data_IF_857426331685
#
_entry.id   IF_857426331685
#
_cell.length_a   1.000
_cell.length_b   1.000
_cell.length_c   1.000
_cell.angle_alpha   90.00
_cell.angle_beta   90.00
_cell.angle_gamma   90.00
#
_symmetry.space_group_name_H-M   'P 1'
#
loop_
_entity.id
_entity.type
_entity.pdbx_description
1 polymer ?
#
# COMPACT_ATOMS: atom_id res chain seq x y z
N UNK A 1 -1.47 -10.77 -8.23
CA UNK A 1 -2.29 -9.74 -8.65
C UNK A 1 -2.91 -9.93 -10.00
N UNK A 2 -4.03 -10.25 -10.93
CA UNK A 2 -3.79 -10.10 -12.06
C UNK A 2 -4.12 -9.23 -12.64
N UNK A 3 -4.28 -7.71 -11.74
CA UNK A 3 -4.42 -6.55 -12.76
C UNK A 3 -3.37 -6.33 -13.61
N UNK A 4 -3.98 -5.84 -14.72
CA UNK A 4 -2.78 -5.79 -15.56
C UNK A 4 -2.30 -4.17 -15.99
N UNK A 5 -2.90 -3.36 -15.32
CA UNK A 5 -3.04 -1.79 -14.91
C UNK A 5 -1.55 -1.38 -13.86
N UNK A 6 -0.72 -0.81 -13.53
CA UNK A 6 0.12 -0.16 -13.14
C UNK A 6 -0.18 -0.51 -11.61
N UNK A 7 0.56 -1.07 -11.16
CA UNK A 7 0.35 -1.17 -9.34
C UNK A 7 1.58 -0.36 -8.45
N UNK A 8 1.50 0.56 -7.97
CA UNK A 8 2.39 0.98 -7.16
C UNK A 8 1.85 0.47 -5.37
N UNK A 9 3.34 -0.11 -4.88
CA UNK A 9 2.89 -0.24 -3.19
C UNK A 9 3.69 0.75 -2.55
N UNK A 10 3.12 1.00 -1.52
CA UNK A 10 3.82 1.74 -0.28
C UNK A 10 3.76 0.99 0.92
N UNK A 11 4.62 0.90 1.18
CA UNK A 11 4.60 -0.22 2.53
C UNK A 11 4.80 0.95 3.48
N UNK A 12 4.17 1.04 4.57
CA UNK A 12 4.52 2.07 5.11
C UNK A 12 5.13 1.28 7.08
N UNK A 13 6.54 1.76 7.10
CA UNK A 13 6.68 1.05 8.43
C UNK A 13 6.55 2.11 9.39
N UNK A 14 5.66 2.18 10.13
CA UNK A 14 5.13 3.07 11.15
C UNK A 14 5.61 2.98 12.91
N UNK A 15 7.12 3.03 12.77
CA UNK A 15 7.79 3.05 13.77
C UNK A 15 7.81 1.57 14.69
N UNK A 16 7.83 0.69 14.05
CA UNK A 16 8.06 -0.56 14.57
C UNK A 16 8.86 -0.63 16.00
N UNK A 17 8.71 -1.30 16.58
CA UNK A 17 9.71 -1.57 17.68
C UNK A 17 10.54 -3.30 17.16
N UNK A 18 9.95 -3.36 16.89
CA UNK A 18 11.07 -4.79 15.93
C UNK A 18 11.46 -4.34 14.69
N UNK A 19 12.14 -3.07 14.14
CA UNK A 19 12.37 -2.83 12.87
C UNK A 19 13.79 -3.54 12.20
N UNK A 20 14.39 -4.12 12.76
CA UNK A 20 15.66 -5.15 12.75
C UNK A 20 14.95 -5.99 12.16
N UNK A 21 14.21 -6.99 12.97
CA UNK A 21 13.57 -8.01 12.40
C UNK A 21 13.02 -7.45 11.19
N UNK A 22 12.37 -6.85 10.55
CA UNK A 22 11.60 -6.73 9.37
C UNK A 22 12.83 -5.64 8.09
N UNK A 23 13.85 -5.27 8.90
CA UNK A 23 15.04 -4.58 7.99
C UNK A 23 15.17 -5.36 6.62
N UNK A 24 15.28 -6.78 6.58
CA UNK A 24 16.03 -7.59 5.69
C UNK A 24 14.71 -7.68 4.73
N UNK A 25 13.24 -7.52 5.02
CA UNK A 25 11.40 -7.45 3.99
C UNK A 25 11.90 -6.41 3.31
N UNK A 26 12.53 -5.28 4.02
CA UNK A 26 12.45 -3.87 3.76
C UNK A 26 13.89 -3.66 2.07
N UNK A 27 14.90 -4.00 2.45
CA UNK A 27 15.88 -4.37 1.51
C UNK A 27 15.83 -5.15 0.70
N UNK A 28 15.09 -6.31 0.47
CA UNK A 28 14.87 -6.94 -0.70
C UNK A 28 13.78 -6.22 -1.67
N UNK A 29 12.95 -5.53 -1.25
CA UNK A 29 12.17 -4.51 -1.92
C UNK A 29 12.68 -3.20 -2.30
N UNK A 30 13.39 -2.78 -1.54
CA UNK A 30 13.89 -1.64 -1.61
C UNK A 30 14.39 -1.14 -3.48
N UNK A 31 14.85 -2.41 -3.86
CA UNK A 31 15.54 -2.36 -5.78
C UNK A 31 14.41 -2.38 -6.33
N UNK A 32 12.64 -3.00 -5.85
CA UNK A 32 11.94 -3.12 -6.93
C UNK A 32 11.05 -1.66 -6.84
N UNK A 33 11.06 -1.54 -8.68
CA UNK A 33 10.79 -0.13 -8.31
C UNK A 33 9.42 -0.17 -8.43
N UNK A 34 8.34 -1.28 -8.49
CA UNK A 34 6.60 -1.08 -7.97
C UNK A 34 6.92 -0.91 -6.39
N UNK A 35 7.72 -1.17 -5.37
CA UNK A 35 7.64 -0.81 -4.33
C UNK A 35 8.21 0.53 -3.55
N UNK A 36 7.81 1.34 -2.83
CA UNK A 36 8.45 2.30 -2.34
C UNK A 36 8.10 2.39 -0.77
N UNK A 37 9.06 1.82 0.08
CA UNK A 37 9.29 1.59 1.31
C UNK A 37 9.84 3.02 1.90
N UNK A 38 8.37 2.96 3.13
CA UNK A 38 8.39 4.50 3.89
C UNK A 38 8.90 4.14 5.30
N UNK A 39 10.17 4.32 6.03
CA UNK A 39 10.32 4.16 7.48
C UNK A 39 9.75 5.71 7.80
N UNK A 40 8.97 5.24 8.97
CA UNK A 40 8.63 6.30 9.89
C UNK A 40 9.81 6.40 10.94
N UNK A 41 9.89 7.45 11.39
CA UNK A 41 11.26 7.67 12.74
C UNK A 41 10.35 7.16 14.30
N UNK A 42 8.86 7.36 14.44
CA UNK A 42 8.66 7.13 15.74
C UNK A 42 6.91 6.66 15.30
N UNK A 43 6.57 5.66 16.02
CA UNK A 43 5.02 5.49 15.88
C UNK A 43 3.90 6.63 15.61
N UNK A 44 3.54 6.71 14.53
CA UNK A 44 2.42 8.21 14.74
C UNK A 44 0.89 8.12 14.69
N UNK A 45 0.49 6.63 14.31
CA UNK A 45 -0.61 5.58 14.41
C UNK A 45 -0.88 5.29 13.04
N UNK A 46 -1.35 4.46 12.71
CA UNK A 46 -2.10 3.82 11.15
C UNK A 46 -2.50 5.04 10.46
N UNK A 47 -3.58 6.03 11.04
CA UNK A 47 -4.16 7.35 9.76
C UNK A 47 -3.04 7.84 9.43
N UNK A 48 -1.74 8.03 10.55
CA UNK A 48 -0.96 9.48 9.80
C UNK A 48 0.28 8.45 8.89
N UNK A 49 0.60 7.32 8.89
CA UNK A 49 1.75 6.33 8.18
C UNK A 49 0.51 6.15 6.86
N UNK A 50 -0.39 5.98 6.30
CA UNK A 50 -1.57 5.99 5.56
C UNK A 50 -1.49 6.85 4.74
N UNK A 51 -2.05 8.38 5.62
CA UNK A 51 -1.40 9.79 4.97
C UNK A 51 0.00 9.84 4.41
N UNK A 52 1.10 9.27 4.95
CA UNK A 52 2.48 9.60 4.55
C UNK A 52 2.60 8.88 2.95
N UNK A 53 2.45 7.64 3.17
CA UNK A 53 1.73 7.23 1.98
C UNK A 53 1.17 8.02 0.47
N UNK A 54 0.28 8.34 0.73
CA UNK A 54 -1.17 8.76 -0.01
C UNK A 54 -0.10 10.25 -0.70
N UNK A 55 0.12 11.30 0.64
CA UNK A 55 0.87 12.44 0.30
C UNK A 55 2.36 11.89 -1.04
N UNK A 56 2.82 10.67 -0.79
CA UNK A 56 4.07 10.36 -1.44
C UNK A 56 3.48 9.70 -2.56
N UNK A 57 2.53 9.41 -3.06
CA UNK A 57 1.53 8.91 -4.03
C UNK A 57 1.08 9.58 -5.15
N UNK A 58 0.61 9.30 -6.83
CA UNK A 58 0.23 9.88 -7.56
C UNK A 58 -0.79 8.75 -8.25
N UNK A 59 -1.43 7.68 -7.39
CA UNK A 59 -2.18 6.94 -8.56
C UNK A 59 -3.77 7.69 -8.38
N UNK A 60 -4.93 7.14 -9.46
CA UNK A 60 -6.15 7.55 -9.65
C UNK A 60 -6.82 6.84 -8.42
N UNK A 61 -6.32 5.40 -8.12
CA UNK A 61 -7.07 5.30 -6.72
C UNK A 61 -6.29 4.55 -5.79
N UNK A 62 -6.94 4.42 -4.24
CA UNK A 62 -5.94 3.69 -2.97
C UNK A 62 -6.69 2.57 -2.59
N UNK A 63 -6.12 2.29 -3.02
CA UNK A 63 -6.37 0.42 -2.00
C UNK A 63 -5.38 0.51 -0.81
N UNK A 64 -5.75 0.60 0.21
CA UNK A 64 -5.38 -0.10 1.73
C UNK A 64 -5.42 -1.08 1.82
N UNK A 65 -4.65 -1.78 2.34
CA UNK A 65 -4.44 -3.10 2.98
C UNK A 65 -3.82 -3.28 4.25
N UNK A 66 -4.23 -4.11 5.38
CA UNK A 66 -3.82 -4.26 6.66
C UNK A 66 -2.11 -5.46 5.88
N UNK A 67 -1.21 -5.17 7.08
CA UNK A 67 0.22 -6.25 6.96
C UNK A 67 -0.31 -7.67 7.33
N UNK A 68 -1.58 -7.91 7.29
CA UNK A 68 -1.69 -9.48 7.56
C UNK A 68 -2.78 -9.57 6.88
N UNK A 69 -2.98 -9.03 6.01
CA UNK A 69 -3.98 -9.50 5.13
C UNK A 69 -3.73 -10.10 3.86
N UNK A 70 -3.88 -11.54 2.97
CA UNK A 70 -3.43 -11.87 2.15
C UNK A 70 -4.76 -11.75 0.66
N UNK A 71 -4.50 -11.40 -0.58
CA UNK A 71 -5.70 -10.36 -0.98
C UNK A 71 -5.67 -11.66 -2.44
N UNK A 72 -7.17 -11.81 -2.27
CA UNK A 72 -7.19 -12.81 -3.66
C UNK A 72 -6.48 -12.21 -5.07
N UNK A 73 -6.49 -13.11 -5.96
CA UNK A 73 -5.60 -12.39 -7.01
C UNK A 73 -6.53 -11.35 -8.24
N UNK A 74 -7.54 -11.48 -7.67
CA UNK A 74 -8.54 -11.00 -8.95
C UNK A 74 -9.27 -9.30 -7.73
N UNK A 75 -9.01 -9.21 -6.70
CA UNK A 75 -9.54 -8.49 -5.95
C UNK A 75 -9.06 -6.81 -6.77
N UNK A 76 -8.27 -6.65 -7.21
CA UNK A 76 -7.86 -5.00 -7.49
C UNK A 76 -8.37 -4.96 -8.91
N UNK A 77 -9.05 -6.15 -9.67
CA UNK A 77 -9.53 -6.33 -10.98
C UNK A 77 -10.73 -5.88 -10.72
N UNK A 78 -11.39 -6.68 -9.17
CA UNK A 78 -13.08 -6.10 -8.90
C UNK A 78 -13.08 -4.89 -8.59
N UNK A 79 -12.40 -4.41 -7.55
CA UNK A 79 -12.24 -2.89 -7.24
C UNK A 79 -12.39 -1.88 -8.12
N UNK A 80 -11.35 -1.85 -9.12
CA UNK A 80 -11.26 -0.81 -10.27
C UNK A 80 -11.99 -0.78 -11.00
N UNK A 81 -12.91 -2.05 -11.23
CA UNK A 81 -14.27 -2.04 -12.40
C UNK A 81 -15.27 -1.75 -11.88
N UNK A 82 -15.90 -1.62 -9.88
CA UNK A 82 -16.46 -0.73 -9.07
C UNK A 82 -16.29 0.47 -9.29
N UNK A 83 -15.16 1.12 -9.43
CA UNK A 83 -14.62 2.34 -8.90
C UNK A 83 -14.82 3.14 -10.69
N UNK A 84 -15.06 2.68 -11.83
CA UNK A 84 -15.60 3.16 -12.84
C UNK A 84 -16.93 3.52 -12.67
N UNK A 85 -17.77 3.12 -11.96
CA UNK A 85 -18.61 4.27 -11.89
C UNK A 85 -18.67 5.59 -11.37
N UNK A 86 -18.52 6.80 -11.74
CA UNK A 86 -18.34 7.71 -11.06
C UNK A 86 -19.37 8.38 -10.10
N UNK A 87 -20.37 7.63 -9.59
CA UNK A 87 -21.16 8.34 -8.26
C UNK A 87 -20.55 6.68 -7.58
N UNK A 88 -19.54 5.97 -7.24
CA UNK A 88 -19.12 4.88 -6.56
C UNK A 88 -17.82 5.75 -6.20
N UNK A 89 -17.40 6.07 -4.68
CA UNK A 89 -16.76 6.85 -3.78
C UNK A 89 -15.81 6.16 -3.01
N UNK A 90 -16.00 4.95 -2.95
CA UNK A 90 -15.38 3.74 -2.62
C UNK A 90 -16.31 2.32 -2.75
N UNK A 91 -15.13 1.18 -2.69
CA UNK A 91 -15.75 0.14 -2.51
C UNK A 91 -14.77 -1.27 -1.15
N UNK A 92 -15.10 -1.93 -1.38
CA UNK A 92 -14.85 -3.07 -0.02
C UNK A 92 -15.03 -4.61 -0.46
#
# INVERSE_FOLDING_TARGET
>A
QDYTGKLQVYVVDDGSANRDVVAPVHKIYANDPRFSVILLANNVGKRKAQIAAIRSSSGDLVLNVDSDTILAADVVTKLVLKMRDPEVGAAM
#
